data_IF_613230584084
#
_entry.id   IF_613230584084
#
_cell.length_a   1.000
_cell.length_b   1.000
_cell.length_c   1.000
_cell.angle_alpha   90.00
_cell.angle_beta   90.00
_cell.angle_gamma   90.00
#
_symmetry.space_group_name_H-M   'P 1'
#
loop_
_entity.id
_entity.type
_entity.pdbx_description
1 polymer ?
#
# COMPACT_ATOMS: atom_id res chain seq x y z
N UNK A 1 -22.16 3.88 -0.82
CA UNK A 1 -21.74 3.90 0.62
C UNK A 1 -20.73 5.04 0.35
N UNK A 2 -20.70 6.06 0.63
CA UNK A 2 -19.75 7.49 0.20
C UNK A 2 -18.54 7.66 1.82
N UNK A 3 -17.44 7.22 1.50
CA UNK A 3 -16.27 7.23 2.48
C UNK A 3 -15.85 8.87 2.84
N UNK A 4 -15.34 9.09 4.48
CA UNK A 4 -15.51 10.58 4.76
C UNK A 4 -14.67 10.39 5.58
N UNK A 5 -13.12 11.03 5.50
CA UNK A 5 -11.88 10.99 6.21
C UNK A 5 -12.39 12.03 7.25
N UNK A 6 -11.96 12.09 8.53
CA UNK A 6 -12.08 12.61 9.69
C UNK A 6 -11.28 12.05 10.69
N UNK A 7 -11.08 12.71 12.11
CA UNK A 7 -10.14 13.21 12.53
C UNK A 7 -8.74 13.83 12.21
N UNK A 8 -9.01 14.69 12.57
CA UNK A 8 -7.70 16.20 12.23
C UNK A 8 -6.93 16.52 13.13
N UNK A 9 -7.09 15.68 14.18
CA UNK A 9 -6.18 16.09 15.85
C UNK A 9 -4.73 16.34 15.26
N UNK A 10 -4.40 15.10 14.60
CA UNK A 10 -2.99 15.80 14.33
C UNK A 10 -2.10 15.89 13.35
N UNK A 11 -3.49 16.66 12.46
CA UNK A 11 -3.15 17.36 11.14
C UNK A 11 -2.38 18.69 11.27
N UNK A 12 -1.92 19.14 10.07
CA UNK A 12 -0.50 20.21 10.11
C UNK A 12 -0.82 20.56 8.93
N UNK A 13 -1.02 22.35 9.32
CA UNK A 13 -1.08 23.29 7.70
C UNK A 13 -0.03 23.70 7.45
N UNK A 14 0.54 23.63 6.52
CA UNK A 14 1.63 24.22 5.96
C UNK A 14 1.75 24.74 4.57
N UNK A 15 2.33 26.13 4.65
CA UNK A 15 2.61 27.17 3.56
C UNK A 15 2.82 25.99 2.29
N UNK A 16 2.34 26.44 0.94
CA UNK A 16 2.38 24.51 0.18
C UNK A 16 4.01 24.22 -0.71
N UNK A 17 5.08 24.45 -0.23
CA UNK A 17 5.98 23.82 -0.16
C UNK A 17 7.15 23.42 0.90
N UNK A 18 6.68 23.88 2.11
CA UNK A 18 7.67 23.56 3.57
C UNK A 18 7.64 22.14 4.02
N UNK A 19 9.02 21.51 4.11
CA UNK A 19 9.26 20.33 4.67
C UNK A 19 9.53 20.96 5.98
N UNK A 20 8.90 19.94 7.40
CA UNK A 20 9.04 20.53 8.80
C UNK A 20 10.00 19.22 9.06
N UNK A 21 10.72 19.62 9.89
CA UNK A 21 11.81 18.95 10.50
C UNK A 21 10.67 18.34 12.16
N UNK A 22 10.45 17.94 12.86
CA UNK A 22 9.53 17.94 14.32
C UNK A 22 10.57 17.23 15.18
N UNK A 23 10.41 17.49 16.43
CA UNK A 23 11.11 16.37 17.72
C UNK A 23 10.66 16.02 18.38
N UNK A 24 8.76 15.76 18.08
CA UNK A 24 7.94 14.91 18.48
C UNK A 24 7.74 13.49 17.52
N UNK A 25 7.86 12.66 17.59
CA UNK A 25 7.43 11.47 16.58
C UNK A 25 6.15 11.17 17.28
N UNK A 26 5.00 11.68 16.49
CA UNK A 26 3.61 11.13 17.21
C UNK A 26 2.54 10.70 15.86
N UNK A 27 2.50 9.67 16.09
CA UNK A 27 1.44 8.67 14.93
C UNK A 27 0.76 7.36 15.19
N UNK A 28 0.30 7.20 14.51
CA UNK A 28 -0.35 5.56 14.19
C UNK A 28 0.97 4.91 13.61
N UNK A 29 1.45 3.30 14.39
CA UNK A 29 2.25 2.61 13.91
C UNK A 29 2.12 1.80 13.11
N UNK A 30 3.24 1.68 11.51
CA UNK A 30 2.74 1.41 10.46
C UNK A 30 1.90 1.85 9.60
N UNK A 31 1.86 3.10 9.82
CA UNK A 31 1.11 4.05 9.16
C UNK A 31 2.31 5.11 8.04
N UNK A 32 3.62 5.63 9.37
CA UNK A 32 4.29 6.52 9.78
C UNK A 32 5.35 6.50 8.59
N UNK A 33 5.89 7.38 7.42
CA UNK A 33 6.24 6.96 6.56
C UNK A 33 8.02 6.91 7.04
N UNK A 34 9.24 6.17 7.04
CA UNK A 34 10.65 5.99 7.01
C UNK A 34 11.02 7.56 7.46
N UNK A 35 11.16 8.09 6.81
CA UNK A 35 11.81 9.33 7.30
C UNK A 35 10.80 10.38 8.32
N UNK A 36 10.00 9.88 8.24
CA UNK A 36 9.60 10.79 9.81
C UNK A 36 10.07 10.25 10.67
N UNK A 37 10.03 8.74 11.02
CA UNK A 37 10.68 8.11 12.16
C UNK A 37 11.73 8.05 12.26
N UNK A 38 12.82 8.42 10.78
CA UNK A 38 14.60 9.14 11.58
C UNK A 38 14.89 9.82 11.59
N UNK A 39 14.30 10.93 10.89
CA UNK A 39 14.42 12.65 11.10
C UNK A 39 13.53 13.39 11.68
N UNK A 40 11.97 12.95 11.96
CA UNK A 40 10.81 13.95 11.99
C UNK A 40 10.54 14.49 10.81
N UNK A 41 10.82 14.10 9.86
CA UNK A 41 10.29 14.68 8.58
C UNK A 41 8.85 14.79 8.13
N UNK A 42 8.14 15.71 8.10
CA UNK A 42 6.99 15.72 7.78
C UNK A 42 7.13 16.56 6.48
N UNK A 43 6.30 15.86 5.45
CA UNK A 43 5.83 16.51 3.96
C UNK A 43 4.81 15.95 3.52
N UNK A 44 3.78 16.92 2.41
CA UNK A 44 2.98 15.44 1.88
C UNK A 44 2.99 14.31 1.02
N UNK A 45 4.15 13.86 1.36
CA UNK A 45 3.88 12.75 1.06
C UNK A 45 4.21 12.11 2.32
N UNK A 46 4.05 12.43 3.22
CA UNK A 46 3.74 12.13 4.54
C UNK A 46 2.17 10.77 4.02
N UNK A 47 1.39 11.50 4.12
CA UNK A 47 0.16 11.39 3.57
C UNK A 47 0.20 10.30 2.40
N UNK A 48 0.68 10.49 1.61
CA UNK A 48 0.87 9.44 0.60
C UNK A 48 1.09 8.06 0.90
N UNK A 49 2.11 7.81 1.75
CA UNK A 49 2.56 6.91 2.51
C UNK A 49 1.58 6.13 3.33
N UNK A 50 0.76 6.80 4.16
CA UNK A 50 -0.11 6.29 4.88
C UNK A 50 -1.55 5.78 3.90
N UNK A 51 -1.37 6.62 2.94
CA UNK A 51 -2.75 6.18 1.98
C UNK A 51 -2.15 4.62 1.13
N UNK A 52 -1.08 4.47 0.72
CA UNK A 52 -0.42 3.85 0.73
C UNK A 52 -0.56 1.85 1.25
N UNK A 53 -0.46 2.26 2.43
CA UNK A 53 -0.96 1.18 3.85
C UNK A 53 -2.54 1.05 4.00
N UNK A 54 -3.33 2.30 3.65
CA UNK A 54 -4.54 1.39 3.58
C UNK A 54 -5.62 0.86 2.56
N UNK A 55 -4.65 1.17 0.82
CA UNK A 55 -5.10 0.69 0.15
C UNK A 55 -4.63 -1.10 0.22
N UNK A 56 -3.00 -1.17 0.91
CA UNK A 56 -3.34 -2.55 0.81
C UNK A 56 -4.13 -3.08 2.01
N UNK A 57 -4.17 -2.34 3.45
CA UNK A 57 -5.28 -2.77 4.27
C UNK A 57 -7.00 -3.19 3.68
N UNK A 58 -6.87 -2.47 2.35
CA UNK A 58 -7.85 -2.89 1.69
C UNK A 58 -8.27 -4.34 0.92
N UNK A 59 -7.31 -4.26 0.53
CA UNK A 59 -7.05 -5.04 -0.29
C UNK A 59 -6.65 -6.92 0.45
N UNK A 60 -5.98 -6.30 1.26
CA UNK A 60 -5.85 -7.65 2.16
C UNK A 60 -7.25 -8.22 3.02
N UNK A 61 -7.50 -6.99 3.15
CA UNK A 61 -9.48 -7.59 4.11
C UNK A 61 -9.07 -7.45 5.26
N UNK A 62 -10.23 -8.20 6.10
CA UNK A 62 -10.45 -7.44 7.86
C UNK A 62 -9.64 -8.75 8.17
N UNK A 63 -9.16 -9.83 7.83
CA UNK A 63 -8.34 -10.84 8.94
C UNK A 63 -7.28 -10.16 8.41
N UNK A 64 -6.14 -9.27 8.16
CA UNK A 64 -5.08 -8.68 7.20
C UNK A 64 -4.95 -7.86 8.44
N UNK A 65 -5.97 -6.60 9.17
CA UNK A 65 -5.83 -5.83 10.03
C UNK A 65 -4.93 -6.11 11.23
N UNK A 66 -5.39 -6.97 11.67
CA UNK A 66 -5.38 -7.36 13.53
C UNK A 66 -3.95 -8.27 13.36
N UNK A 67 -3.07 -8.24 12.77
CA UNK A 67 -1.47 -8.72 12.67
C UNK A 67 -0.44 -7.63 11.97
N UNK A 68 -1.00 -6.82 11.15
CA UNK A 68 0.15 -6.02 10.32
C UNK A 68 1.02 -5.53 11.15
N UNK A 69 0.99 -5.23 12.37
CA UNK A 69 2.09 -4.34 13.21
C UNK A 69 3.06 -5.15 13.89
N UNK A 70 2.46 -6.35 14.04
CA UNK A 70 3.49 -8.08 14.83
C UNK A 70 3.66 -8.88 13.95
N UNK A 71 3.50 -8.59 12.35
CA UNK A 71 3.47 -9.25 11.40
C UNK A 71 4.96 -9.48 10.53
N UNK A 72 5.31 -10.57 10.71
CA UNK A 72 6.67 -11.07 9.61
C UNK A 72 6.16 -10.03 7.85
N UNK A 73 7.43 -9.83 7.02
CA UNK A 73 7.49 -9.85 5.49
C UNK A 73 6.67 -11.16 5.37
N UNK A 74 7.26 -12.54 5.68
CA UNK A 74 6.61 -14.16 5.27
C UNK A 74 5.33 -14.03 5.38
N UNK A 75 4.82 -13.73 6.56
CA UNK A 75 3.64 -13.87 7.34
C UNK A 75 2.70 -12.41 6.43
N UNK A 76 2.94 -11.44 6.02
CA UNK A 76 2.30 -10.72 5.43
C UNK A 76 2.23 -11.25 3.92
N UNK A 77 3.01 -11.36 3.79
CA UNK A 77 2.91 -12.36 1.72
C UNK A 77 2.48 -13.33 2.20
N UNK A 78 2.21 -14.28 3.11
CA UNK A 78 1.50 -15.18 2.79
C UNK A 78 -0.07 -14.81 3.32
N UNK A 79 -0.60 -13.69 3.89
CA UNK A 79 -1.79 -13.47 4.22
C UNK A 79 -2.28 -12.61 2.97
N UNK A 80 -1.50 -11.71 2.20
CA UNK A 80 -1.67 -11.04 1.03
C UNK A 80 -1.96 -12.19 -0.01
N UNK A 81 -1.40 -12.86 0.09
CA UNK A 81 -1.42 -14.34 -0.79
C UNK A 81 -2.87 -15.04 -0.73
N UNK A 82 -2.86 -15.57 0.33
CA UNK A 82 -4.18 -16.21 0.47
C UNK A 82 -5.34 -15.54 0.59
N UNK A 83 -5.11 -14.13 0.91
CA UNK A 83 -7.06 -13.29 1.00
C UNK A 83 -7.04 -13.01 -0.54
N UNK A 84 -5.93 -12.85 -1.86
CA UNK A 84 -6.31 -12.81 -2.67
C UNK A 84 -6.72 -13.75 -3.99
N UNK A 85 -6.30 -14.92 -3.10
CA UNK A 85 -6.41 -16.05 -3.97
C UNK A 85 -7.74 -16.13 -3.52
N UNK A 86 -8.24 -15.99 -2.55
CA UNK A 86 -10.09 -16.12 -1.90
C UNK A 86 -10.66 -15.21 -2.93
N UNK A 87 -10.12 -13.78 -3.03
CA UNK A 87 -11.05 -13.12 -3.07
C UNK A 87 -11.36 -12.68 -4.73
N UNK A 88 -10.07 -13.45 -5.23
CA UNK A 88 -10.21 -13.69 -6.44
C UNK A 88 -11.17 -14.68 -7.19
N UNK A 89 -11.29 -15.97 -6.61
CA UNK A 89 -11.83 -16.94 -7.10
C UNK A 89 -13.64 -16.72 -6.31
N UNK A 90 -13.49 -16.25 -5.42
CA UNK A 90 -15.00 -16.40 -4.93
C UNK A 90 -15.77 -14.81 -5.40
N UNK A 91 -14.98 -14.18 -5.96
CA UNK A 91 -16.03 -12.47 -6.13
C UNK A 91 -16.08 -12.07 -7.54
N UNK A 92 -14.75 -12.55 -8.16
CA UNK A 92 -14.50 -11.04 -9.32
C UNK A 92 -14.82 -12.27 -10.86
N UNK A 93 -15.29 -11.10 -12.14
CA UNK A 93 -15.56 -11.20 -13.11
C UNK A 93 -14.32 -10.73 -13.83
N UNK A 94 -14.00 -11.40 -14.62
CA UNK A 94 -12.88 -11.04 -15.41
C UNK A 94 -12.51 -9.79 -15.62
N UNK A 95 -13.01 -8.73 -15.55
CA UNK A 95 -12.69 -7.02 -16.12
C UNK A 95 -12.25 -6.89 -14.52
N UNK A 96 -12.19 -7.15 -12.91
CA UNK A 96 -11.81 -6.38 -12.18
C UNK A 96 -10.35 -6.77 -11.82
N UNK A 97 -9.95 -7.96 -12.43
CA UNK A 97 -8.64 -8.11 -11.58
C UNK A 97 -7.31 -6.86 -12.05
N UNK A 98 -7.72 -6.32 -13.44
CA UNK A 98 -7.16 -5.62 -13.94
C UNK A 98 -7.43 -3.90 -12.80
N UNK A 99 -8.21 -4.11 -12.38
CA UNK A 99 -8.24 -2.71 -11.31
C UNK A 99 -7.59 -2.99 -10.07
N UNK A 100 -7.72 -4.58 -9.50
CA UNK A 100 -6.65 -4.83 -8.72
C UNK A 100 -5.57 -4.50 -8.71
N UNK A 101 -5.13 -4.95 -10.41
CA UNK A 101 -3.92 -4.73 -10.31
C UNK A 101 -2.93 -3.30 -10.24
N UNK A 102 -3.90 -2.54 -10.80
CA UNK A 102 -4.04 -1.40 -10.72
C UNK A 102 -3.84 -0.42 -9.33
N UNK A 103 -4.68 -1.23 -8.51
CA UNK A 103 -4.77 -0.51 -7.16
C UNK A 103 -3.37 -0.85 -6.65
N UNK A 104 -3.06 -2.08 -6.81
CA UNK A 104 -1.81 -2.67 -6.42
C UNK A 104 -0.45 -1.63 -6.62
N UNK A 105 -0.28 -1.40 -7.89
CA UNK A 105 0.62 -0.89 -8.19
C UNK A 105 0.93 0.89 -7.96
N UNK A 106 -0.37 0.96 -7.21
CA UNK A 106 -0.58 2.32 -7.04
C UNK A 106 0.18 2.53 -5.33
N UNK A 107 -0.26 1.53 -4.66
CA UNK A 107 0.06 0.94 -3.23
C UNK A 107 1.52 0.74 -3.54
N UNK A 108 2.05 0.26 -3.96
CA UNK A 108 3.33 -0.13 -4.18
C UNK A 108 4.20 0.91 -4.01
N UNK A 109 3.76 1.86 -5.03
CA UNK A 109 4.69 3.45 -5.09
C UNK A 109 4.34 4.26 -4.53
N UNK A 110 3.16 3.85 -3.45
CA UNK A 110 2.73 4.56 -2.40
C UNK A 110 3.77 4.90 -0.77
N UNK A 111 4.08 3.08 -1.07
CA UNK A 111 4.82 3.02 -0.10
C UNK A 111 6.40 2.84 -0.12
N UNK A 112 7.01 3.87 -1.52
CA UNK A 112 8.26 3.74 -1.29
C UNK A 112 9.46 4.49 0.09
N UNK A 113 10.11 3.65 -0.14
CA UNK A 113 11.28 4.07 0.87
C UNK A 113 11.71 5.84 0.95
N UNK A 114 11.84 5.88 -0.65
CA UNK A 114 11.94 6.87 -1.18
C UNK A 114 11.48 7.83 -1.19
N UNK A 115 11.04 9.51 -0.96
CA UNK A 115 9.81 9.76 -0.92
C UNK A 115 9.45 10.56 -2.17
N UNK A 116 10.60 10.74 -2.57
CA UNK A 116 10.23 11.47 -4.24
C UNK A 116 9.90 11.00 -5.19
N UNK A 117 10.11 9.37 -4.67
CA UNK A 117 9.48 8.02 -5.97
C UNK A 117 7.99 7.99 -5.80
N UNK A 118 7.60 8.55 -4.66
CA UNK A 118 6.40 8.34 -4.08
C UNK A 118 5.35 9.17 -5.38
N UNK A 119 4.06 8.86 -5.87
CA UNK A 119 3.50 9.50 -6.38
C UNK A 119 2.58 10.65 -5.83
N UNK A 120 2.44 12.18 -6.65
CA UNK A 120 1.35 13.04 -6.16
C UNK A 120 0.11 12.46 -6.15
N UNK A 121 -0.69 12.71 -5.01
CA UNK A 121 -1.91 12.71 -4.82
C UNK A 121 -3.17 12.45 -6.28
N UNK A 122 -2.72 13.38 -7.24
CA UNK A 122 -3.54 13.78 -8.52
C UNK A 122 -3.15 13.07 -9.34
N UNK A 123 -1.74 12.43 -9.67
CA UNK A 123 -1.42 11.35 -10.07
C UNK A 123 -2.50 10.01 -9.92
N UNK A 124 -2.39 9.80 -8.56
CA UNK A 124 -3.48 8.61 -8.10
C UNK A 124 -4.76 8.47 -8.10
N UNK A 125 -4.77 9.65 -8.10
CA UNK A 125 -6.74 10.34 -8.33
C UNK A 125 -7.06 9.90 -9.89
N UNK A 126 -5.82 10.74 -10.59
CA UNK A 126 -6.52 10.09 -11.99
C UNK A 126 -6.03 8.88 -12.41
N UNK A 127 -5.32 8.13 -12.24
CA UNK A 127 -5.64 6.26 -12.14
C UNK A 127 -6.57 5.49 -11.91
N UNK A 128 -7.09 6.04 -10.63
CA UNK A 128 -8.40 5.59 -9.71
C UNK A 128 -9.42 6.13 -10.92
N UNK A 129 -9.23 7.24 -11.41
CA UNK A 129 -10.29 7.67 -12.18
C UNK A 129 -10.81 6.76 -13.91
N UNK A 130 -9.73 6.31 -14.39
CA UNK A 130 -9.45 5.51 -15.45
C UNK A 130 -10.08 4.10 -14.98
N UNK A 131 -10.17 3.38 -13.47
CA UNK A 131 -10.66 2.25 -13.45
C UNK A 131 -11.55 2.22 -13.60
N UNK A 132 -12.47 3.34 -12.60
CA UNK A 132 -13.65 3.81 -12.50
C UNK A 132 -14.36 3.88 -14.02
N UNK A 133 -13.98 4.33 -14.85
CA UNK A 133 -14.13 4.89 -16.18
C UNK A 133 -14.79 3.87 -16.92
N UNK A 134 -14.06 2.57 -17.18
CA UNK A 134 -13.65 1.04 -17.64
C UNK A 134 -12.80 1.61 -19.08
N UNK A 135 -12.19 2.38 -18.94
CA UNK A 135 -11.40 3.11 -19.83
C UNK A 135 -10.28 1.77 -20.11
N UNK A 136 -10.57 0.38 -19.89
CA UNK A 136 -9.24 -0.52 -20.17
C UNK A 136 -9.39 -1.47 -21.28
N UNK A 137 -8.71 -0.95 -22.73
CA UNK A 137 -8.64 -1.23 -23.89
C UNK A 137 -7.86 -2.54 -23.46
N UNK A 138 -8.91 -3.70 -24.67
CA UNK A 138 -8.32 -4.55 -24.87
C UNK A 138 -8.77 -5.10 -25.81
N UNK A 139 -8.51 -5.88 -27.25
CA UNK A 139 -8.79 -5.73 -28.47
C UNK A 139 -9.66 -7.13 -28.45
N UNK A 140 -10.68 -7.20 -28.96
CA UNK A 140 -11.65 -8.27 -29.79
C UNK A 140 -10.93 -9.09 -30.05
N UNK A 141 -11.27 -10.33 -29.70
CA UNK A 141 -11.10 -11.98 -30.13
C UNK A 141 -11.98 -13.22 -29.78
N UNK A 142 -12.36 -14.18 -30.94
CA UNK A 142 -13.23 -14.96 -30.17
C UNK A 142 -13.38 -15.87 -29.55
N UNK A 143 -14.81 -16.63 -29.23
CA UNK A 143 -15.16 -16.87 -28.02
C UNK A 143 -14.72 -18.45 -27.16
N UNK A 144 -13.88 -18.93 -28.40
CA UNK A 144 -13.72 -19.97 -28.04
C UNK A 144 -12.24 -20.18 -27.62
N UNK A 145 -11.38 -19.35 -28.17
CA UNK A 145 -10.45 -18.71 -27.60
C UNK A 145 -10.14 -18.47 -26.53
N UNK A 146 -10.90 -18.01 -25.89
CA UNK A 146 -11.35 -17.35 -24.80
C UNK A 146 -11.13 -18.31 -23.61
N UNK A 147 -11.83 -19.09 -23.76
CA UNK A 147 -11.93 -20.39 -21.84
C UNK A 147 -10.68 -21.29 -21.85
N UNK A 148 -9.59 -21.29 -23.28
CA UNK A 148 -8.31 -21.80 -22.92
C UNK A 148 -7.38 -20.89 -22.93
N UNK A 149 -7.41 -20.09 -23.25
CA UNK A 149 -6.60 -18.65 -22.77
C UNK A 149 -7.22 -18.12 -21.23
N UNK A 150 -8.30 -18.47 -20.91
CA UNK A 150 -9.01 -17.94 -19.77
C UNK A 150 -7.90 -18.68 -18.51
N UNK A 151 -7.87 -19.98 -18.24
CA UNK A 151 -7.11 -20.96 -17.54
C UNK A 151 -5.76 -20.32 -16.82
N UNK A 152 -5.28 -20.25 -18.33
CA UNK A 152 -3.70 -19.98 -18.56
C UNK A 152 -3.48 -18.07 -18.15
N UNK A 153 -4.47 -17.51 -18.97
CA UNK A 153 -4.52 -15.93 -18.47
C UNK A 153 -4.24 -16.27 -16.43
N UNK A 154 -5.93 -16.62 -16.31
CA UNK A 154 -5.75 -16.52 -14.49
C UNK A 154 -4.50 -17.22 -13.83
N UNK A 155 -4.25 -18.75 -13.94
CA UNK A 155 -2.58 -18.82 -13.75
C UNK A 155 -1.63 -17.88 -13.70
N UNK A 156 -1.36 -17.00 -15.20
CA UNK A 156 -0.21 -16.06 -14.93
C UNK A 156 -0.66 -15.09 -13.73
N UNK A 157 -1.61 -14.59 -14.09
CA UNK A 157 -2.08 -13.24 -13.97
C UNK A 157 -2.26 -13.54 -12.05
N UNK A 158 -2.71 -14.78 -11.75
CA UNK A 158 -2.27 -15.01 -10.26
C UNK A 158 -0.36 -14.73 -10.18
N UNK A 159 0.34 -15.55 -10.75
CA UNK A 159 1.70 -15.23 -10.54
C UNK A 159 2.23 -14.02 -10.38
N UNK A 160 1.89 -13.02 -11.32
CA UNK A 160 2.06 -11.81 -11.48
C UNK A 160 1.71 -11.09 -10.25
N UNK A 161 -0.18 -11.31 -9.94
CA UNK A 161 -0.59 -10.56 -8.43
C UNK A 161 0.17 -10.89 -7.21
N UNK A 162 0.85 -12.46 -7.06
CA UNK A 162 1.74 -12.86 -6.35
C UNK A 162 2.91 -12.53 -5.78
N UNK A 163 3.49 -12.02 -7.19
CA UNK A 163 4.90 -11.17 -7.51
C UNK A 163 4.81 -9.88 -7.05
N UNK A 164 3.77 -9.00 -7.32
CA UNK A 164 3.36 -7.54 -6.81
C UNK A 164 3.06 -7.45 -5.46
N UNK A 165 2.71 -8.85 -4.98
CA UNK A 165 2.13 -9.41 -3.60
C UNK A 165 3.62 -8.92 -2.31
N UNK A 166 3.99 -9.88 -3.22
CA UNK A 166 5.42 -9.96 -2.46
C UNK A 166 6.54 -8.53 -2.36
N UNK A 167 6.78 -8.10 -3.64
CA UNK A 167 7.21 -6.95 -3.68
C UNK A 167 6.50 -5.76 -2.67
N UNK A 168 5.11 -5.79 -2.15
CA UNK A 168 4.29 -4.94 -1.50
C UNK A 168 5.35 -5.27 -0.04
N UNK A 169 4.78 -6.87 0.20
CA UNK A 169 5.09 -7.05 1.42
C UNK A 169 7.01 -6.66 1.89
N UNK A 170 8.05 -7.24 1.11
CA UNK A 170 9.23 -6.47 1.22
C UNK A 170 9.17 -4.90 1.47
N UNK A 171 8.22 -4.32 0.90
CA UNK A 171 8.54 -2.76 0.73
C UNK A 171 8.17 -2.07 2.36
N UNK A 172 7.19 -2.99 2.89
CA UNK A 172 6.44 -2.51 4.27
C UNK A 172 7.87 -3.06 5.09
N UNK A 173 7.98 -3.98 5.53
CA UNK A 173 8.90 -4.63 6.56
C UNK A 173 10.16 -3.95 6.33
N UNK A 174 10.98 -3.98 5.02
CA UNK A 174 12.31 -2.84 5.11
C UNK A 174 11.81 -1.46 5.33
N UNK A 175 10.48 -1.04 5.34
CA UNK A 175 9.91 0.15 6.69
C UNK A 175 10.32 -0.46 8.11
N UNK A 176 9.71 -1.46 8.46
CA UNK A 176 8.97 -2.03 9.69
C UNK A 176 10.54 -1.90 10.05
N UNK A 177 10.78 -3.15 10.21
CA UNK A 177 12.23 -3.46 10.71
C UNK A 177 13.46 -2.49 10.74
N UNK A 178 13.56 -1.27 9.99
CA UNK A 178 14.09 -0.09 10.64
C UNK A 178 13.36 1.13 11.74
N UNK A 179 12.40 0.51 11.98
CA UNK A 179 11.43 1.45 13.03
C UNK A 179 11.99 0.26 14.29
N UNK A 180 11.89 -1.27 14.25
CA UNK A 180 12.48 -1.81 15.67
C UNK A 180 13.17 -1.57 15.95
N UNK A 181 14.78 -1.58 14.97
CA UNK A 181 16.08 -1.31 15.63
C UNK A 181 16.33 -0.18 16.26
N UNK A 182 15.22 1.04 15.77
CA UNK A 182 15.89 2.64 16.20
C UNK A 182 14.98 2.62 17.46
N UNK A 183 13.72 2.31 17.34
CA UNK A 183 13.35 2.40 18.76
C UNK A 183 14.08 1.71 19.91
N UNK A 184 14.89 0.64 19.93
CA UNK A 184 15.33 0.06 20.75
C UNK A 184 16.73 1.04 20.72
N UNK A 185 17.50 1.84 19.66
CA UNK A 185 18.24 2.66 20.18
C UNK A 185 18.07 4.04 20.60
N UNK A 186 16.67 4.39 20.44
CA UNK A 186 16.64 5.54 21.59
C UNK A 186 16.62 5.54 22.94
N UNK A 187 16.25 3.90 23.30
CA UNK A 187 16.07 3.60 24.83
C UNK A 187 16.80 3.31 25.08
N UNK A 188 18.20 3.18 24.89
CA UNK A 188 19.47 3.67 25.63
C UNK A 188 20.38 4.35 25.83
N UNK A 189 19.49 5.86 24.81
CA UNK A 189 20.11 7.15 25.33
C UNK A 189 19.52 8.08 26.47
N UNK A 190 18.44 7.46 26.92
CA UNK A 190 17.80 8.15 27.94
C UNK A 190 17.69 7.35 29.64
N UNK A 191 19.07 6.51 29.73
CA UNK A 191 19.69 6.12 31.10
C UNK A 191 20.34 6.89 31.14
N UNK A 192 20.67 8.10 31.29
CA UNK A 192 21.58 8.95 32.03
C UNK A 192 21.38 10.34 32.37
N UNK A 193 21.35 10.85 33.39
CA UNK A 193 20.78 12.38 33.68
C UNK A 193 20.04 11.96 35.07
#
# INVERSE_FOLDING_TARGET
>A
MTPKIADFGLSRLFASAQTHITTQIIGTLGYMPPEFIERGKITPKFDIFSLGVIIIKIIAGPDGYSKFADMSSEEFDKLLHQNWAKRLHETMPSGTLQELKTCMDIATRCVERDEEKRPCISEIVNELNKIDSGIINEPNQNYSDILDKQDKLDGHLVDEVDKIGGDIAAKIEANIINEQDKVSSAKTSTACG
#
